data_IF_895163185359
#
_entry.id   IF_895163185359
#
_cell.length_a   1.000
_cell.length_b   1.000
_cell.length_c   1.000
_cell.angle_alpha   90.00
_cell.angle_beta   90.00
_cell.angle_gamma   90.00
#
_symmetry.space_group_name_H-M   'P 1'
#
loop_
_entity.id
_entity.type
_entity.pdbx_description
1 polymer ?
#
# COMPACT_ATOMS: atom_id res chain seq x y z
N UNK A 1 -33.62 0.32 17.35
CA UNK A 1 -32.96 -0.21 16.03
C UNK A 1 -31.13 0.08 15.84
N UNK A 2 -30.81 -0.49 16.92
CA UNK A 2 -28.81 -0.41 16.47
C UNK A 2 -28.71 -0.21 14.99
N UNK A 3 -28.35 1.23 14.96
CA UNK A 3 -27.36 1.51 13.95
C UNK A 3 -25.95 0.41 13.95
N UNK A 4 -26.18 -0.69 14.11
CA UNK A 4 -24.91 -1.47 14.25
C UNK A 4 -23.81 -0.73 12.06
N UNK A 5 -23.50 -0.29 12.16
CA UNK A 5 -23.08 0.61 10.95
C UNK A 5 -21.89 -0.62 10.88
N UNK A 6 -22.11 -1.29 10.15
CA UNK A 6 -21.23 -2.78 9.41
C UNK A 6 -19.84 -2.19 8.86
N UNK A 7 -19.01 -1.98 9.98
CA UNK A 7 -18.30 -1.71 9.30
C UNK A 7 -17.12 -2.53 7.95
N UNK A 8 -16.83 -1.68 6.82
CA UNK A 8 -16.75 -2.21 5.73
C UNK A 8 -15.27 -3.33 6.09
N UNK A 9 -15.19 -4.51 5.76
CA UNK A 9 -14.23 -5.43 6.02
C UNK A 9 -12.75 -4.33 5.45
N UNK A 10 -11.61 -4.69 6.06
CA UNK A 10 -11.03 -4.01 5.15
C UNK A 10 -9.78 -5.20 4.78
N UNK A 11 -8.53 -5.01 3.80
CA UNK A 11 -7.98 -6.04 3.32
C UNK A 11 -7.00 -5.32 3.34
N UNK A 12 -5.69 -6.08 3.85
CA UNK A 12 -4.25 -5.63 3.67
C UNK A 12 -3.53 -6.03 2.44
N UNK A 13 -2.73 -5.37 1.79
CA UNK A 13 -1.82 -5.28 0.77
C UNK A 13 -0.50 -4.61 0.86
N UNK A 14 0.33 -5.73 0.80
CA UNK A 14 1.90 -5.59 0.99
C UNK A 14 2.12 -5.52 -0.87
N UNK A 15 2.32 -4.04 -0.78
CA UNK A 15 2.90 -3.52 -2.14
C UNK A 15 4.40 -3.26 -2.05
N UNK A 16 5.37 -4.27 -3.07
CA UNK A 16 6.27 -3.86 -3.57
C UNK A 16 6.95 -3.39 -5.11
N UNK A 17 7.61 -1.80 -5.38
CA UNK A 17 7.68 -1.79 -6.76
C UNK A 17 8.84 -1.00 -6.93
N UNK A 18 8.95 -0.78 -8.31
CA UNK A 18 10.16 -0.10 -8.46
C UNK A 18 10.51 1.31 -8.99
N UNK A 19 10.67 2.36 -8.67
CA UNK A 19 10.43 3.51 -9.41
C UNK A 19 11.70 3.89 -10.21
N UNK A 20 11.34 4.80 -11.54
CA UNK A 20 12.54 4.77 -12.18
C UNK A 20 14.11 5.39 -11.72
N UNK A 21 13.92 6.12 -10.71
CA UNK A 21 15.17 6.56 -9.91
C UNK A 21 15.16 6.47 -8.12
N UNK A 22 15.92 6.61 -7.37
CA UNK A 22 15.77 6.02 -6.17
C UNK A 22 15.26 7.69 -5.39
N UNK A 23 15.27 8.79 -6.00
CA UNK A 23 15.19 10.19 -6.01
C UNK A 23 13.70 9.88 -6.03
N UNK A 24 12.90 9.53 -7.04
CA UNK A 24 11.70 9.35 -7.38
C UNK A 24 11.00 8.30 -6.56
N UNK A 25 11.82 6.99 -5.95
CA UNK A 25 11.43 6.53 -5.24
C UNK A 25 10.56 7.23 -3.85
N UNK A 26 12.03 7.79 -3.12
CA UNK A 26 11.95 8.89 -2.01
C UNK A 26 10.43 9.75 -1.86
N UNK A 27 10.56 10.76 -3.52
CA UNK A 27 9.45 11.53 -3.41
C UNK A 27 7.96 10.99 -3.59
N UNK A 28 7.84 10.06 -4.63
CA UNK A 28 6.86 8.94 -4.28
C UNK A 28 6.02 8.65 -2.87
N UNK A 29 7.14 7.78 -2.14
CA UNK A 29 6.93 7.90 -0.17
C UNK A 29 6.75 8.95 0.19
N UNK A 30 7.59 10.00 0.33
CA UNK A 30 6.74 11.41 0.54
C UNK A 30 5.56 12.06 0.08
N UNK A 31 4.99 11.77 -1.20
CA UNK A 31 3.47 12.28 -1.69
C UNK A 31 2.46 11.01 -1.43
N UNK A 32 2.87 9.89 -0.84
CA UNK A 32 1.80 8.60 -0.58
C UNK A 32 1.78 8.95 1.05
N UNK A 33 2.95 9.35 2.15
CA UNK A 33 2.74 9.24 3.85
C UNK A 33 1.30 9.97 4.13
N UNK A 34 1.10 10.55 3.46
CA UNK A 34 -0.92 11.09 3.83
C UNK A 34 -2.13 10.11 3.59
N UNK A 35 -1.62 9.63 2.46
CA UNK A 35 -2.75 8.64 2.12
C UNK A 35 -3.17 7.81 3.60
N UNK A 36 -4.78 8.25 4.00
CA UNK A 36 -5.11 7.20 4.74
C UNK A 36 -5.25 6.15 4.93
N UNK A 37 -5.36 5.26 3.56
CA UNK A 37 -5.25 3.83 3.99
C UNK A 37 -3.17 3.36 3.84
N UNK A 38 -2.54 3.81 3.73
CA UNK A 38 -1.01 3.99 4.28
C UNK A 38 -0.58 3.73 5.23
N UNK A 39 -0.44 2.23 6.00
CA UNK A 39 0.24 2.39 7.47
C UNK A 39 1.41 2.63 7.49
N UNK A 40 2.21 1.67 6.36
CA UNK A 40 3.32 2.20 6.20
C UNK A 40 4.20 2.22 4.93
N UNK A 41 5.06 2.98 4.92
CA UNK A 41 5.79 2.91 3.57
C UNK A 41 7.60 3.28 3.66
N UNK A 42 7.77 2.80 2.75
CA UNK A 42 9.42 2.93 2.79
C UNK A 42 10.68 2.36 1.23
N UNK A 43 11.67 3.28 1.57
CA UNK A 43 12.42 3.21 -0.01
C UNK A 43 13.50 2.88 0.63
N UNK A 44 13.78 1.85 -0.34
CA UNK A 44 15.54 1.60 -0.94
C UNK A 44 16.16 1.59 -1.81
N UNK A 45 17.00 2.35 -2.33
CA UNK A 45 17.61 2.81 -3.41
C UNK A 45 16.35 3.37 -4.50
N UNK A 46 16.28 2.67 -5.56
CA UNK A 46 14.82 2.82 -6.35
C UNK A 46 13.67 2.27 -6.59
N UNK A 47 13.59 1.11 -4.76
CA UNK A 47 12.48 0.06 -4.39
C UNK A 47 11.56 1.14 -3.51
N UNK A 48 10.13 0.83 -3.63
CA UNK A 48 9.14 1.39 -2.47
C UNK A 48 8.34 -0.16 -2.18
N UNK A 49 8.40 0.29 -1.18
CA UNK A 49 7.59 -0.81 0.04
C UNK A 49 6.55 0.28 0.64
N UNK A 50 5.50 -0.23 0.97
CA UNK A 50 3.90 0.23 1.53
C UNK A 50 3.49 -1.36 1.73
N UNK A 51 2.37 -0.88 3.13
CA UNK A 51 1.43 -1.75 3.26
C UNK A 51 0.25 -1.06 3.74
N UNK A 52 -0.94 -1.16 2.74
CA UNK A 52 -2.19 -0.46 2.36
C UNK A 52 -3.47 -1.50 3.11
N UNK A 53 -3.86 -0.42 4.39
CA UNK A 53 -5.22 -1.06 4.81
C UNK A 53 -6.34 -0.85 3.59
N UNK A 54 -7.23 -1.33 2.89
CA UNK A 54 -8.24 -1.03 1.64
C UNK A 54 -9.44 -1.72 2.76
N UNK A 55 -10.90 -1.19 2.06
CA UNK A 55 -12.16 -1.23 1.95
C UNK A 55 -12.15 -2.48 1.32
N UNK A 56 -12.57 -3.80 1.33
CA UNK A 56 -12.96 -4.95 0.45
C UNK A 56 -13.15 -4.60 -0.63
N UNK A 57 -14.41 -3.67 -1.28
CA UNK A 57 -14.86 -2.95 -2.40
C UNK A 57 -13.70 -2.18 -3.12
N UNK A 58 -12.68 -2.01 -2.68
CA UNK A 58 -11.54 -1.87 -3.00
C UNK A 58 -10.33 -2.43 -3.77
N UNK A 59 -10.64 -4.12 -3.66
CA UNK A 59 -9.71 -5.17 -4.13
C UNK A 59 -9.28 -4.89 -5.67
N UNK A 60 -10.03 -4.66 -6.76
CA UNK A 60 -9.70 -4.05 -8.17
C UNK A 60 -8.78 -2.95 -8.11
N UNK A 61 -7.89 -2.25 -7.02
CA UNK A 61 -6.98 -1.31 -7.10
C UNK A 61 -5.83 -2.21 -7.50
N UNK A 62 -5.76 -3.29 -6.58
CA UNK A 62 -4.74 -3.95 -6.71
C UNK A 62 -4.59 -4.52 -7.99
N UNK A 63 -5.28 -5.03 -8.59
CA UNK A 63 -5.11 -5.88 -10.00
C UNK A 63 -5.17 -4.33 -11.00
N UNK A 64 -5.42 -3.32 -10.75
CA UNK A 64 -5.60 -1.70 -11.94
C UNK A 64 -3.86 -1.56 -11.63
N UNK A 65 -3.55 -1.65 -10.62
CA UNK A 65 -1.85 -0.98 -10.43
C UNK A 65 -0.93 -2.22 -10.83
N UNK A 66 -1.36 -3.67 -10.59
CA UNK A 66 -0.02 -4.49 -11.00
C UNK A 66 0.07 -4.39 -12.85
N UNK A 67 -0.92 -4.05 -13.29
CA UNK A 67 -1.36 -4.13 -14.50
C UNK A 67 -0.49 -2.84 -15.30
N UNK A 68 -0.73 -1.54 -14.59
CA UNK A 68 -0.15 -0.44 -15.23
C UNK A 68 0.21 0.37 -13.85
N UNK A 69 0.97 -0.26 -13.49
CA UNK A 69 1.87 0.29 -12.28
C UNK A 69 2.49 1.70 -12.72
N UNK A 70 3.09 2.54 -13.73
CA UNK A 70 3.17 3.86 -14.14
C UNK A 70 2.43 4.91 -14.52
N UNK A 71 1.15 4.47 -14.73
CA UNK A 71 0.29 5.46 -15.26
C UNK A 71 -1.19 5.67 -13.89
N UNK A 72 -0.66 4.46 -12.68
CA UNK A 72 -1.91 4.48 -11.32
C UNK A 72 -0.68 5.39 -10.69
N UNK A 73 0.27 4.93 -10.50
CA UNK A 73 1.01 5.39 -8.96
C UNK A 73 2.38 5.52 -9.24
N UNK A 74 2.90 5.65 -10.66
CA UNK A 74 4.23 6.06 -11.51
C UNK A 74 5.81 5.43 -10.87
N UNK A 75 4.92 4.18 -10.65
CA UNK A 75 6.21 3.10 -10.54
C UNK A 75 6.48 2.45 -12.24
N UNK A 76 7.73 2.01 -12.13
CA UNK A 76 7.83 0.99 -13.62
C UNK A 76 7.43 -0.26 -13.19
N UNK A 77 7.25 -0.67 -12.04
CA UNK A 77 6.94 -2.51 -11.75
C UNK A 77 6.49 -2.24 -10.51
N UNK A 78 5.54 -3.04 -10.36
CA UNK A 78 4.50 -3.51 -9.11
C UNK A 78 4.56 -4.53 -8.80
N UNK A 79 4.29 -5.16 -7.43
CA UNK A 79 3.79 -6.61 -7.32
C UNK A 79 3.01 -6.63 -5.90
N UNK A 80 1.94 -6.99 -5.41
CA UNK A 80 0.83 -6.56 -4.54
C UNK A 80 0.34 -8.01 -4.08
N UNK A 81 1.07 -8.55 -2.76
CA UNK A 81 0.29 -9.69 -2.18
C UNK A 81 -0.77 -9.05 -0.94
N UNK A 82 -2.22 -9.88 -1.37
CA UNK A 82 -3.19 -9.74 -0.45
C UNK A 82 -2.63 -10.63 0.44
N UNK A 83 -2.67 -10.04 1.59
CA UNK A 83 -2.53 -10.74 3.28
C UNK A 83 -3.56 -11.56 3.56
N UNK A 84 -3.48 -12.62 4.22
CA UNK A 84 -4.43 -13.43 5.04
C UNK A 84 -4.74 -12.92 6.22
N UNK A 85 -3.48 -12.73 7.06
CA UNK A 85 -3.27 -12.68 8.81
C UNK A 85 -2.33 -11.57 8.41
N UNK A 86 -2.92 -10.50 9.70
CA UNK A 86 -1.58 -9.05 10.20
C UNK A 86 -1.55 -9.78 11.71
N UNK A 87 -0.04 -9.46 11.58
CA UNK A 87 0.35 -9.54 12.63
C UNK A 87 1.57 -8.42 13.55
N UNK A 88 0.51 -7.43 14.15
CA UNK A 88 1.58 -6.59 14.91
C UNK A 88 2.29 -6.89 15.67
N UNK A 89 4.22 -5.89 16.04
CA UNK A 89 4.62 -6.25 17.33
C UNK A 89 4.04 -5.80 18.71
N UNK A 90 3.95 -6.77 19.62
CA UNK A 90 3.33 -5.90 21.15
C UNK A 90 4.18 -5.25 21.49
N UNK A 91 5.42 -4.60 21.39
CA UNK A 91 6.12 -3.38 21.19
C UNK A 91 6.68 -2.95 20.05
N UNK A 92 6.47 -1.94 19.60
CA UNK A 92 7.96 -1.39 18.44
C UNK A 92 9.33 -0.15 19.21
N UNK A 93 10.30 -0.75 19.28
CA UNK A 93 11.20 -0.16 19.50
C UNK A 93 12.01 0.34 18.08
N UNK A 94 11.66 1.64 17.66
CA UNK A 94 12.53 1.89 16.21
C UNK A 94 14.09 3.24 17.17
#
# INVERSE_FOLDING_TARGET
MEVDEMKEKSICALLSGVAKTGERAKHLAESYKSCPYVNFIATKEDELYATYFLPERQKWWSETIEERPRETIGLEKVKITIVESVHYPNQLKM
#
